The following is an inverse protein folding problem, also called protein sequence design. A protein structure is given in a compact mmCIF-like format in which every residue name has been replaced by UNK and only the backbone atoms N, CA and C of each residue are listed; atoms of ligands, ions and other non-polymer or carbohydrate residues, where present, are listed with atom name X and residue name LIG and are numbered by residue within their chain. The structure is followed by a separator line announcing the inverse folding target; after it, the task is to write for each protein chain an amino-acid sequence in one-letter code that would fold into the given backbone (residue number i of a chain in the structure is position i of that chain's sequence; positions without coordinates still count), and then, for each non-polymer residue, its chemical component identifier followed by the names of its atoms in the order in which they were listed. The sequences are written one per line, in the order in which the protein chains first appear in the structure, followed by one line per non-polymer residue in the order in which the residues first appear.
data_IF_576433443545
#
_entry.id   IF_576433443545
#
_cell.length_a   1.000
_cell.length_b   1.000
_cell.length_c   1.000
_cell.angle_alpha   90.00
_cell.angle_beta   90.00
_cell.angle_gamma   90.00
#
_symmetry.space_group_name_H-M   'P 1'
#
loop_
_entity.id
_entity.type
_entity.pdbx_description
1 polymer ?
#
# COMPACT_ATOMS: atom_id res chain seq x y z
N UNK A 1 -18.67 -24.60 -4.61
CA UNK A 1 -17.98 -23.44 -5.19
C UNK A 1 -16.82 -23.12 -3.92
N UNK A 2 -15.66 -22.75 -4.87
CA UNK A 2 -14.37 -22.86 -3.91
C UNK A 2 -14.38 -21.68 -3.18
N UNK A 3 -14.05 -21.43 -2.07
CA UNK A 3 -13.86 -20.64 -1.59
C UNK A 3 -12.41 -19.79 -1.33
N UNK A 4 -12.23 -18.10 -2.23
CA UNK A 4 -10.45 -18.09 -2.36
C UNK A 4 -10.13 -16.70 -1.57
N UNK A 5 -8.99 -16.40 -0.64
CA UNK A 5 -8.74 -15.23 -0.23
C UNK A 5 -8.75 -13.83 -1.42
N UNK A 6 -9.11 -13.33 -1.09
CA UNK A 6 -9.08 -11.64 -1.92
C UNK A 6 -7.44 -11.45 -1.97
N UNK A 7 -6.81 -11.03 -3.21
CA UNK A 7 -5.90 -10.25 -3.67
C UNK A 7 -5.38 -9.14 -3.39
N UNK A 8 -4.53 -8.33 -2.91
CA UNK A 8 -4.20 -6.70 -2.47
C UNK A 8 -3.38 -6.49 -3.30
N UNK A 9 -2.60 -5.64 -3.00
CA UNK A 9 -1.65 -4.87 -3.55
C UNK A 9 -1.24 -3.93 -2.24
N UNK A 10 0.16 -3.60 -1.84
CA UNK A 10 0.90 -2.30 -0.74
C UNK A 10 1.43 -1.63 -1.67
N UNK A 11 1.69 -0.92 -1.87
CA UNK A 11 3.17 0.21 -2.47
C UNK A 11 3.64 0.77 -1.36
N UNK A 12 5.32 0.64 -1.19
CA UNK A 12 6.18 0.98 -0.40
C UNK A 12 6.46 2.12 -1.48
N UNK A 13 6.74 3.38 -1.39
CA UNK A 13 7.23 4.72 -1.78
C UNK A 13 7.61 5.40 -1.06
N UNK A 14 9.43 5.17 -1.01
CA UNK A 14 10.46 5.92 -0.07
C UNK A 14 11.61 6.53 -0.89
N UNK A 15 11.88 7.92 -0.30
CA UNK A 15 12.22 8.99 -0.64
C UNK A 15 13.08 9.81 0.54
N UNK A 16 14.41 10.23 -0.02
CA UNK A 16 15.04 11.26 0.92
C UNK A 16 14.55 11.28 2.52
N UNK A 17 14.69 9.92 3.24
CA UNK A 17 13.95 9.73 4.48
C UNK A 17 12.72 9.35 4.90
N UNK A 18 12.02 9.84 3.87
CA UNK A 18 10.11 9.78 4.27
C UNK A 18 9.67 8.52 2.85
N UNK A 19 8.64 8.56 3.97
CA UNK A 19 7.33 6.93 3.30
C UNK A 19 6.17 8.02 3.01
N UNK A 20 5.14 7.71 1.89
CA UNK A 20 4.57 7.81 1.69
C UNK A 20 3.16 7.04 2.21
N UNK A 21 2.09 7.56 2.82
CA UNK A 21 1.24 7.33 3.71
C UNK A 21 0.19 7.37 3.39
N UNK A 22 -1.03 6.64 3.34
CA UNK A 22 -2.24 7.13 3.40
C UNK A 22 -2.77 7.23 4.64
N UNK A 23 -4.19 8.24 5.03
CA UNK A 23 -5.08 8.07 6.56
C UNK A 23 -6.39 7.08 5.98
N UNK A 24 -6.79 6.35 6.42
CA UNK A 24 -7.88 5.36 6.04
C UNK A 24 -8.90 6.49 6.47
N UNK A 25 -9.94 6.38 5.37
CA UNK A 25 -11.36 7.04 5.73
C UNK A 25 -12.19 5.70 5.92
N UNK A 26 -12.03 4.64 6.32
CA UNK A 26 -13.45 3.71 6.67
C UNK A 26 -12.60 2.37 7.13
N UNK A 27 -13.60 1.90 7.93
CA UNK A 27 -12.97 0.48 8.89
C UNK A 27 -12.68 -0.32 7.59
N UNK A 28 -12.38 -1.00 8.27
CA UNK A 28 -11.21 -1.41 9.28
C UNK A 28 -10.10 -0.97 9.84
N UNK A 29 -9.79 -0.04 10.95
CA UNK A 29 -8.44 0.76 11.26
C UNK A 29 -8.88 2.09 10.34
N UNK A 30 -10.14 2.86 10.61
CA UNK A 30 -10.56 4.29 10.57
C UNK A 30 -9.61 5.07 10.80
N UNK A 31 -8.92 5.86 10.40
CA UNK A 31 -8.10 7.21 11.07
C UNK A 31 -6.69 6.41 10.93
N UNK A 32 -6.28 5.36 10.66
CA UNK A 32 -5.26 4.76 10.95
C UNK A 32 -4.20 5.51 9.86
N UNK A 33 -3.22 5.41 10.11
CA UNK A 33 -2.37 4.93 8.35
C UNK A 33 -1.90 3.81 8.48
N UNK A 34 -2.35 3.93 6.66
CA UNK A 34 -1.23 2.68 6.44
C UNK A 34 -0.82 3.06 4.67
N UNK A 35 0.08 2.18 4.09
CA UNK A 35 0.32 1.79 3.10
C UNK A 35 -0.40 2.17 1.85
N UNK A 36 -0.49 2.84 0.79
CA UNK A 36 -1.39 2.90 -0.01
C UNK A 36 -1.71 1.93 -1.18
N UNK A 37 -2.65 1.28 -1.36
CA UNK A 37 -2.77 0.32 -1.54
C UNK A 37 -4.48 0.08 -2.26
N UNK A 38 -4.64 -1.44 -2.42
CA UNK A 38 -5.97 -2.07 -2.65
C UNK A 38 -6.37 -3.02 -3.34
N UNK A 39 -7.28 -3.66 -3.31
CA UNK A 39 -8.03 -4.68 -3.87
C UNK A 39 -7.46 -5.04 -5.63
N UNK A 40 -6.77 -5.76 -6.23
CA UNK A 40 -6.32 -6.31 -7.11
C UNK A 40 -8.10 -6.71 -8.20
N UNK A 41 -7.84 -5.86 -9.35
CA UNK A 41 -9.31 -6.12 -10.28
C UNK A 41 -9.41 -7.57 -10.86
N UNK A 42 -10.15 -8.04 -11.17
CA UNK A 42 -10.31 -8.97 -12.66
C UNK A 42 -10.06 -8.88 -13.85
N UNK A 43 -8.74 -9.73 -14.15
CA UNK A 43 -7.94 -9.31 -15.33
C UNK A 43 -7.17 -8.31 -15.84
N UNK A 44 -6.57 -7.83 -13.93
CA UNK A 44 -6.19 -6.86 -13.91
C UNK A 44 -4.39 -7.38 -13.21
N UNK A 45 -3.14 -7.29 -13.88
CA UNK A 45 -1.90 -7.56 -13.31
C UNK A 45 -1.55 -6.86 -12.02
N UNK A 46 -1.38 -7.78 -10.91
CA UNK A 46 -0.29 -7.17 -9.68
C UNK A 46 0.44 -5.79 -9.90
N UNK A 47 1.13 -5.74 -11.30
CA UNK A 47 1.72 -4.06 -11.40
C UNK A 47 1.10 -3.88 -11.68
N UNK A 48 -0.04 -3.68 -12.31
CA UNK A 48 -0.91 -2.20 -12.86
C UNK A 48 -2.10 -1.92 -12.04
N UNK A 49 -2.41 -3.14 -10.65
CA UNK A 49 -2.87 -2.73 -9.64
C UNK A 49 -2.24 -1.86 -9.01
N UNK A 50 -1.15 -2.09 -8.57
CA UNK A 50 -0.56 -0.95 -7.54
C UNK A 50 -0.38 0.17 -8.16
N UNK A 51 -0.17 0.19 -9.28
CA UNK A 51 0.07 1.49 -10.52
C UNK A 51 -1.05 2.44 -10.01
N UNK A 52 -2.24 1.40 -10.54
CA UNK A 52 -3.72 1.91 -10.33
C UNK A 52 -4.06 2.59 -8.91
N UNK A 53 -3.73 1.44 -7.99
CA UNK A 53 -4.40 2.10 -6.37
C UNK A 53 -3.19 3.46 -6.27
N UNK A 54 -2.14 3.17 -6.25
CA UNK A 54 -1.26 4.37 -5.91
C UNK A 54 -1.48 6.12 -6.62
N UNK A 55 -2.33 5.94 -7.68
CA UNK A 55 -2.52 6.88 -8.45
C UNK A 55 -4.00 7.34 -7.85
N UNK A 56 -4.71 6.49 -7.64
CA UNK A 56 -6.31 6.87 -7.01
C UNK A 56 -6.42 7.41 -5.63
N UNK A 57 -5.21 6.81 -5.15
CA UNK A 57 -5.07 7.65 -3.63
C UNK A 57 -3.95 8.32 -3.08
N UNK A 58 -2.69 8.98 -3.86
CA UNK A 58 -1.84 9.84 -3.53
C UNK A 58 -1.35 10.32 -4.58
N UNK A 59 -2.20 10.50 -5.79
CA UNK A 59 -2.01 11.45 -7.08
C UNK A 59 -0.47 11.24 -7.79
N UNK A 60 0.43 10.57 -7.47
CA UNK A 60 1.50 9.90 -7.85
C UNK A 60 1.40 8.89 -9.03
N UNK A 61 2.43 9.24 -10.01
CA UNK A 61 2.76 7.86 -11.09
C UNK A 61 4.20 7.32 -10.66
N UNK A 62 3.77 5.77 -10.38
CA UNK A 62 4.90 5.01 -10.14
C UNK A 62 5.29 3.96 -10.93
N UNK A 63 6.75 3.64 -11.33
CA UNK A 63 6.78 2.40 -11.54
C UNK A 63 7.51 1.25 -10.48
N UNK A 64 7.10 0.00 -10.78
CA UNK A 64 7.50 -1.05 -9.75
C UNK A 64 9.44 -0.98 -9.79
N UNK A 65 9.68 -1.19 -8.61
CA UNK A 65 11.45 -1.22 -8.76
C UNK A 65 11.39 -2.98 -8.32
N UNK A 66 10.87 -3.58 -7.24
CA UNK A 66 11.29 -4.72 -6.96
C UNK A 66 10.08 -5.05 -5.88
N UNK A 67 9.90 -6.59 -6.25
CA UNK A 67 9.08 -7.16 -5.58
C UNK A 67 9.35 -6.90 -4.18
N UNK A 68 8.51 -6.74 -2.73
CA UNK A 68 9.04 -6.86 -1.23
C UNK A 68 8.73 -7.94 -0.61
N UNK A 69 6.97 -8.83 -1.06
CA UNK A 69 6.93 -10.09 -0.76
C UNK A 69 5.48 -9.95 -0.52
N UNK A 70 5.18 -11.12 -0.35
CA UNK A 70 3.70 -12.06 -0.10
C UNK A 70 3.32 -12.13 1.45
N UNK A 71 2.00 -11.53 1.42
CA UNK A 71 1.77 -11.06 3.24
C UNK A 71 0.47 -12.33 2.79
N UNK A 72 0.32 -13.36 3.52
CA UNK A 72 -0.94 -14.14 3.18
C UNK A 72 -1.60 -14.70 4.55
N UNK A 73 -0.95 -14.53 5.91
CA UNK A 73 -1.60 -15.03 6.73
C UNK A 73 -2.94 -14.53 6.79
N UNK A 74 -3.88 -15.77 6.88
CA UNK A 74 -4.89 -15.76 7.24
C UNK A 74 -5.76 -14.74 8.10
N UNK A 75 -5.13 -14.30 9.52
CA UNK A 75 -5.58 -13.11 9.96
C UNK A 75 -4.99 -12.04 10.07
N UNK A 76 -4.66 -11.73 8.87
CA UNK A 76 -3.63 -10.32 8.79
C UNK A 76 -4.86 -9.20 8.70
N UNK A 77 -5.79 -9.72 7.77
CA UNK A 77 -6.81 -8.68 7.96
C UNK A 77 -8.59 -8.92 8.71
N UNK A 78 -8.85 -8.70 9.28
CA UNK A 78 -10.15 -8.51 10.09
C UNK A 78 -11.48 -8.76 9.35
N UNK A 79 -11.26 -8.28 7.93
CA UNK A 79 -12.10 -8.70 7.22
C UNK A 79 -12.47 -10.04 6.30
N UNK A 80 -11.51 -10.97 6.30
CA UNK A 80 -11.10 -12.03 6.08
C UNK A 80 -9.92 -12.41 5.64
N UNK A 81 -9.68 -13.37 5.19
CA UNK A 81 -8.23 -13.96 4.35
C UNK A 81 -8.24 -12.81 3.24
N UNK A 82 -7.05 -12.14 3.49
CA UNK A 82 -6.60 -11.45 2.07
C UNK A 82 -5.57 -11.69 2.06
N UNK A 83 -4.64 -11.79 0.52
CA UNK A 83 -3.20 -11.95 0.36
C UNK A 83 -3.28 -10.65 -0.09
N UNK A 84 -1.78 -10.05 0.62
CA UNK A 84 -1.54 -8.65 0.10
C UNK A 84 0.02 -9.19 -0.54
N UNK A 85 0.19 -8.72 -2.24
CA UNK A 85 1.74 -8.72 -2.57
C UNK A 85 2.38 -7.12 -2.45
N UNK A 86 3.13 -7.04 -1.47
CA UNK A 86 3.53 -5.43 -1.21
C UNK A 86 5.03 -5.28 -2.88
N UNK A 87 5.08 -4.28 -3.21
CA UNK A 87 6.10 -3.77 -3.96
C UNK A 87 6.80 -2.55 -3.68
N UNK A 88 7.95 -2.17 -3.45
CA UNK A 88 8.94 -1.32 -3.76
C UNK A 88 8.87 -0.76 -4.92
N UNK A 89 8.07 0.41 -5.35
CA UNK A 89 7.80 1.71 -5.93
C UNK A 89 8.54 2.55 -6.31
N UNK A 90 8.68 3.80 -7.36
CA UNK A 90 9.38 4.89 -7.18
C UNK A 90 8.30 5.41 -8.32
N UNK A 91 8.21 7.04 -7.55
CA UNK A 91 7.66 8.09 -8.03
C UNK A 91 8.26 8.59 -9.35
N UNK A 92 7.89 8.68 -10.13
CA UNK A 92 7.91 8.76 -11.65
C UNK A 92 7.23 10.28 -12.16
N UNK A 93 6.31 10.55 -11.72
CA UNK A 93 5.33 11.83 -11.95
C UNK A 93 4.38 12.07 -11.22
N UNK A 94 3.28 13.33 -11.30
CA UNK A 94 2.32 13.54 -10.55
C UNK A 94 2.87 14.24 -9.19
N UNK A 95 1.51 14.52 -8.55
CA UNK A 95 1.86 15.09 -7.36
C UNK A 95 1.31 14.78 -5.95
N UNK A 96 1.40 14.70 -5.42
CA UNK A 96 1.38 14.47 -3.89
C UNK A 96 -0.40 14.74 -3.50
N UNK A 97 -0.89 14.36 -3.40
CA UNK A 97 -2.32 14.99 -3.27
C UNK A 97 -3.26 13.68 -3.03
N UNK A 98 -4.74 13.40 -2.20
CA UNK A 98 -5.61 12.91 -1.90
C UNK A 98 -6.37 12.05 -3.00
N UNK A 99 -5.87 12.17 -4.13
CA UNK A 99 -6.08 11.59 -5.46
C UNK A 99 -7.54 12.04 -5.75
N UNK A 100 -8.54 10.99 -6.49
CA UNK A 100 -9.72 11.26 -7.01
C UNK A 100 -10.62 10.76 -6.08
N UNK A 101 -9.97 9.63 -5.38
CA UNK A 101 -10.73 8.76 -3.91
C UNK A 101 -10.65 9.80 -2.70
N UNK A 102 -10.32 11.37 -2.63
CA UNK A 102 -10.07 12.53 -1.30
C UNK A 102 -9.58 11.71 -0.30
N UNK A 103 -8.78 10.86 -0.55
CA UNK A 103 -8.16 10.03 0.09
C UNK A 103 -6.65 11.05 0.94
N UNK A 104 -6.56 11.49 2.52
CA UNK A 104 -5.44 12.35 2.49
C UNK A 104 -4.42 11.31 2.42
N UNK A 105 -2.85 11.77 1.99
CA UNK A 105 -1.99 11.16 1.41
C UNK A 105 -0.59 12.05 2.38
N UNK A 106 -0.03 11.55 2.78
CA UNK A 106 1.15 12.68 3.61
C UNK A 106 2.82 11.65 3.25
N UNK A 107 3.67 12.75 3.29
CA UNK A 107 5.15 11.95 3.39
C UNK A 107 5.25 11.69 4.63
N UNK A 108 6.05 10.81 5.17
CA UNK A 108 6.20 10.74 6.48
C UNK A 108 7.80 10.61 7.32
N UNK A 109 8.56 11.11 8.29
CA UNK A 109 9.47 10.68 8.19
C UNK A 109 9.80 9.05 8.50
N UNK A 110 10.57 8.22 8.09
CA UNK A 110 10.79 7.07 8.38
C UNK A 110 11.14 6.77 9.91
N UNK A 111 11.91 8.01 10.44
CA UNK A 111 12.40 7.83 12.12
C UNK A 111 11.51 7.85 13.00
N UNK A 112 10.19 8.35 12.49
CA UNK A 112 8.95 8.87 13.39
C UNK A 112 7.77 8.07 12.45
N UNK A 113 7.62 7.08 12.35
CA UNK A 113 6.36 6.30 11.93
C UNK A 113 5.13 6.32 12.67
N UNK A 114 4.47 6.42 12.60
CA UNK A 114 2.75 6.41 13.05
C UNK A 114 2.71 4.66 13.19
N UNK A 115 1.03 5.13 14.21
CA UNK A 115 0.92 3.46 14.27
C UNK A 115 0.56 3.01 13.08
N UNK A 116 0.60 1.85 12.36
CA UNK A 116 0.50 1.30 11.02
C UNK A 116 -0.80 0.26 11.10
N UNK A 117 -1.78 0.45 10.22
CA UNK A 117 -3.06 -0.21 10.23
C UNK A 117 -2.48 -2.00 9.84
N UNK A 118 -3.15 -2.85 10.36
CA UNK A 118 -2.58 -4.08 9.29
C UNK A 118 -1.42 -4.37 9.70
N UNK A 119 -0.70 -5.07 8.93
CA UNK A 119 0.72 -5.70 9.13
C UNK A 119 1.69 -4.47 8.56
N UNK A 120 1.00 -3.83 8.47
CA UNK A 120 1.93 -2.42 7.16
C UNK A 120 3.11 -2.44 7.60
N UNK A 121 3.32 -2.20 9.53
CA UNK A 121 4.51 -1.56 9.66
C UNK A 121 5.97 -2.90 9.59
N UNK A 122 5.10 -4.21 9.54
CA UNK A 122 6.24 -5.08 9.29
C UNK A 122 6.14 -5.47 7.33
N UNK A 123 6.23 -5.12 6.79
CA UNK A 123 6.19 -4.66 5.34
C UNK A 123 7.11 -3.83 5.14
N UNK A 124 6.48 -2.44 5.45
CA UNK A 124 7.80 -1.29 5.76
C UNK A 124 9.34 -1.75 6.28
N UNK A 125 9.23 -2.89 6.99
CA UNK A 125 11.18 -3.19 7.70
C UNK A 125 11.29 -4.17 6.64
N UNK A 126 10.74 -5.26 6.35
CA UNK A 126 11.02 -5.88 5.14
C UNK A 126 11.30 -5.16 3.95
N UNK A 127 10.47 -4.14 3.74
CA UNK A 127 10.93 -3.16 2.57
C UNK A 127 12.23 -2.49 2.61
N UNK A 128 12.43 -1.86 3.99
CA UNK A 128 13.59 -1.04 4.19
C UNK A 128 15.45 -2.02 4.37
N UNK A 129 14.68 -3.72 4.17
CA UNK A 129 16.02 -4.42 3.94
C UNK A 129 16.71 -4.33 2.54
N UNK A 130 15.66 -3.83 1.71
CA UNK A 130 15.75 -3.84 -0.22
C UNK A 130 16.34 -2.72 -0.16
N UNK A 131 16.55 -1.88 0.25
CA UNK A 131 16.71 -0.11 -0.47
C UNK A 131 18.36 0.07 0.19
#
# INVERSE_FOLDING_TARGET
MHKTPSLAVDAIIVAKGEIVLIKRDREPFQGDYALPGGFVRYGETVEAAVQREVKEETGLSVKVKSLVGVYSDPHRDPRGHVVSIAFLVEAVGGTLSGGSDAREAYRWPLATLPVLAFDHAQIVNDALRLI
#
